data_IF_345058687307
#
_entry.id   IF_345058687307
#
_cell.length_a   1.000
_cell.length_b   1.000
_cell.length_c   1.000
_cell.angle_alpha   90.00
_cell.angle_beta   90.00
_cell.angle_gamma   90.00
#
_symmetry.space_group_name_H-M   'P 1'
#
loop_
_entity.id
_entity.type
_entity.pdbx_description
1 polymer ?
#
# COMPACT_ATOMS: atom_id res chain seq x y z
N UNK A 1 16.24 -16.17 -7.51
CA UNK A 1 16.12 -17.24 -6.63
C UNK A 1 14.26 -16.75 -5.93
N UNK A 2 13.62 -17.82 -5.38
CA UNK A 2 12.21 -17.61 -4.81
C UNK A 2 12.62 -16.49 -3.41
N UNK A 3 11.68 -15.89 -3.30
CA UNK A 3 11.69 -15.05 -1.65
C UNK A 3 11.44 -15.61 -0.95
N UNK A 4 12.31 -16.17 0.66
CA UNK A 4 11.42 -16.34 1.19
C UNK A 4 10.61 -17.31 1.74
N UNK A 5 9.05 -16.38 1.52
CA UNK A 5 8.02 -17.18 1.85
C UNK A 5 7.80 -17.99 0.57
N UNK A 6 8.42 -18.23 -0.95
CA UNK A 6 7.87 -18.42 -2.19
C UNK A 6 6.60 -18.02 -2.44
N UNK A 7 6.48 -16.83 -2.29
CA UNK A 7 5.43 -15.58 -2.91
C UNK A 7 6.08 -15.10 -4.18
N UNK A 8 4.84 -15.01 -5.04
CA UNK A 8 5.03 -14.30 -5.92
C UNK A 8 4.18 -13.27 -6.65
N UNK A 9 4.50 -12.64 -7.63
CA UNK A 9 3.84 -11.61 -7.88
C UNK A 9 2.80 -11.20 -9.02
N UNK A 10 1.88 -11.19 -9.32
CA UNK A 10 1.40 -10.98 -10.86
C UNK A 10 1.46 -10.00 -11.50
N UNK A 11 1.50 -10.47 -12.79
CA UNK A 11 1.74 -9.57 -13.81
C UNK A 11 0.94 -7.95 -13.65
N UNK A 12 -0.28 -8.32 -13.13
CA UNK A 12 -0.98 -7.44 -13.52
C UNK A 12 -1.12 -6.50 -11.99
N UNK A 13 -0.37 -6.47 -10.87
CA UNK A 13 0.07 -5.88 -10.01
C UNK A 13 0.97 -4.79 -10.95
N UNK A 14 1.89 -5.49 -11.27
CA UNK A 14 3.14 -4.28 -11.88
C UNK A 14 2.66 -3.56 -12.98
N UNK A 15 1.36 -3.74 -13.75
CA UNK A 15 0.63 -3.27 -14.98
C UNK A 15 0.42 -2.02 -13.97
N UNK A 16 -0.87 -2.14 -13.23
CA UNK A 16 -1.73 -1.07 -12.55
C UNK A 16 -0.70 -0.27 -12.06
N UNK A 17 -0.09 -0.89 -11.21
CA UNK A 17 1.12 0.14 -10.44
C UNK A 17 1.63 0.60 -11.24
N UNK A 18 2.38 0.72 -12.89
CA UNK A 18 2.69 1.84 -14.02
C UNK A 18 1.43 2.28 -13.80
N UNK A 19 0.51 2.36 -14.30
CA UNK A 19 -0.71 3.01 -14.46
C UNK A 19 -0.77 4.56 -13.44
N UNK A 20 -0.73 4.04 -12.14
CA UNK A 20 -0.90 4.68 -11.42
C UNK A 20 0.61 5.37 -11.14
N UNK A 21 1.43 5.14 -11.36
CA UNK A 21 2.42 5.80 -11.24
C UNK A 21 2.92 6.84 -11.69
N UNK A 22 2.79 6.46 -13.57
CA UNK A 22 3.06 7.04 -14.42
C UNK A 22 1.91 7.92 -14.88
N UNK A 23 0.36 7.48 -14.72
CA UNK A 23 -0.62 8.21 -15.20
C UNK A 23 -1.53 8.67 -14.41
N UNK A 24 -1.52 8.41 -12.80
CA UNK A 24 -2.29 8.65 -12.09
C UNK A 24 -3.78 8.68 -12.16
N UNK A 25 -4.48 7.67 -12.67
CA UNK A 25 -4.89 7.64 -13.09
C UNK A 25 -6.39 6.65 -11.62
N UNK A 26 -5.92 6.71 -10.96
CA UNK A 26 -6.29 5.29 -9.62
C UNK A 26 -6.02 6.31 -8.34
N UNK A 27 -7.15 6.77 -7.34
CA UNK A 27 -6.73 7.24 -6.08
C UNK A 27 -5.53 6.11 -4.90
N UNK A 28 -5.85 4.57 -5.71
CA UNK A 28 -4.84 3.32 -5.07
C UNK A 28 -5.21 2.37 -5.74
N UNK A 29 -4.36 1.48 -5.69
CA UNK A 29 -4.16 0.04 -6.10
C UNK A 29 -4.37 -1.12 -4.69
N UNK A 30 -4.78 -1.78 -4.55
CA UNK A 30 -5.21 -2.78 -3.61
C UNK A 30 -4.82 -4.12 -3.84
N UNK A 31 -3.72 -4.77 -2.97
CA UNK A 31 -3.88 -6.28 -3.59
C UNK A 31 -3.84 -7.29 -2.22
N UNK A 32 -3.73 -8.01 -2.65
CA UNK A 32 -3.71 -9.58 -1.65
C UNK A 32 -3.17 -10.66 -1.68
N UNK A 33 -2.88 -11.59 -0.59
CA UNK A 33 -2.48 -12.47 -1.15
C UNK A 33 -3.27 -13.86 -1.71
N UNK A 34 -3.47 -14.18 -2.83
CA UNK A 34 -4.05 -15.47 -3.42
C UNK A 34 -3.67 -16.72 -2.65
N UNK A 35 -4.67 -18.04 -2.53
CA UNK A 35 -4.49 -19.27 -1.77
C UNK A 35 -3.38 -19.63 -2.81
N UNK A 36 -3.24 -19.54 -3.30
CA UNK A 36 -1.91 -20.06 -4.43
C UNK A 36 -0.54 -19.77 -4.14
N UNK A 37 -0.21 -18.67 -3.03
CA UNK A 37 0.68 -17.71 -2.49
C UNK A 37 0.93 -17.01 -3.52
N UNK A 38 0.26 -16.17 -4.39
CA UNK A 38 0.52 -15.18 -5.55
C UNK A 38 -0.12 -14.03 -5.26
N UNK A 39 0.53 -12.41 -4.87
CA UNK A 39 0.15 -11.50 -4.89
C UNK A 39 -0.43 -10.88 -6.19
N UNK A 40 -2.05 -10.77 -5.96
CA UNK A 40 -3.18 -10.67 -7.21
C UNK A 40 -3.60 -8.59 -6.69
N UNK A 41 -4.05 -8.77 -7.55
CA UNK A 41 -4.81 -7.37 -7.68
C UNK A 41 -6.20 -7.80 -6.78
N UNK A 42 -6.77 -6.52 -5.96
CA UNK A 42 -8.08 -6.95 -5.39
C UNK A 42 -8.89 -5.78 -5.93
N UNK A 43 -8.33 -4.93 -5.84
CA UNK A 43 -8.98 -3.41 -6.46
C UNK A 43 -8.49 -2.40 -7.31
N UNK A 44 -9.01 -1.79 -7.75
CA UNK A 44 -8.66 -0.34 -8.29
C UNK A 44 -9.44 0.41 -7.95
N UNK A 45 -9.52 1.65 -7.49
CA UNK A 45 -9.92 2.88 -7.18
C UNK A 45 -9.85 4.41 -7.85
N UNK A 46 -10.85 4.79 -8.65
CA UNK A 46 -10.57 6.21 -8.86
C UNK A 46 -11.47 7.21 -8.15
N UNK A 47 -10.83 8.18 -7.59
CA UNK A 47 -11.64 9.73 -7.06
C UNK A 47 -12.04 9.06 -5.91
N UNK A 48 -10.95 8.38 -4.83
CA UNK A 48 -11.53 8.03 -3.63
C UNK A 48 -10.88 8.71 -2.48
N UNK A 49 -11.10 9.24 -1.33
CA UNK A 49 -10.52 9.28 -0.63
C UNK A 49 -9.70 8.86 0.62
N UNK A 50 -8.53 9.00 1.25
CA UNK A 50 -7.83 8.39 2.23
C UNK A 50 -8.92 7.89 3.45
N UNK A 51 -9.66 8.34 3.84
CA UNK A 51 -10.88 7.64 4.51
C UNK A 51 -11.80 6.62 3.62
N UNK A 52 -12.13 6.64 2.65
CA UNK A 52 -12.50 6.13 1.78
C UNK A 52 -12.11 4.74 1.49
N UNK A 53 -10.61 5.11 1.60
CA UNK A 53 -9.66 3.53 1.38
C UNK A 53 -9.77 3.09 2.97
N UNK A 54 -9.40 3.92 3.89
CA UNK A 54 -9.35 2.72 5.56
C UNK A 54 -10.59 2.56 5.59
N UNK A 55 -11.91 2.77 5.57
CA UNK A 55 -13.34 2.63 5.44
C UNK A 55 -13.57 1.23 4.87
N UNK A 56 -12.66 0.73 3.92
CA UNK A 56 -12.94 -0.60 3.22
C UNK A 56 -11.64 -1.51 3.71
N UNK A 57 -10.89 -1.58 4.20
CA UNK A 57 -10.08 -2.15 4.81
C UNK A 57 -10.89 -3.56 5.41
N UNK A 58 -10.34 -4.59 5.26
CA UNK A 58 -10.66 -6.33 5.81
C UNK A 58 -10.74 -5.82 7.04
N UNK A 59 -11.83 -6.42 8.28
CA UNK A 59 -11.53 -6.54 9.73
C UNK A 59 -10.68 -7.77 9.97
N UNK A 60 -10.62 -8.41 9.36
CA UNK A 60 -9.73 -10.15 9.87
C UNK A 60 -8.67 -10.16 8.47
N UNK A 61 -8.77 -10.19 7.45
CA UNK A 61 -7.68 -10.38 6.28
C UNK A 61 -6.33 -8.98 5.78
N UNK A 62 -5.59 -9.60 5.67
CA UNK A 62 -4.08 -8.89 5.46
C UNK A 62 -4.49 -8.36 4.06
N UNK A 63 -4.21 -6.64 3.49
CA UNK A 63 -3.91 -6.15 2.27
C UNK A 63 -2.45 -5.27 2.09
N UNK A 64 -2.35 -5.11 1.04
CA UNK A 64 -1.16 -4.29 0.65
C UNK A 64 -1.78 -3.33 0.03
N UNK A 65 -1.31 -2.37 -0.38
CA UNK A 65 -1.53 -1.16 -1.03
C UNK A 65 -1.19 0.25 -1.47
N UNK A 66 -0.92 0.83 -2.36
CA UNK A 66 0.08 1.84 -2.71
C UNK A 66 -1.46 2.85 -3.06
N UNK A 67 -1.29 3.74 -2.42
CA UNK A 67 -1.99 5.18 -2.37
C UNK A 67 -1.11 6.07 -3.00
N UNK A 68 -1.71 6.71 -4.03
CA UNK A 68 -1.36 7.88 -4.48
C UNK A 68 -1.94 9.23 -3.95
N UNK A 69 -0.98 9.47 -2.89
CA UNK A 69 -1.44 10.13 -1.83
C UNK A 69 -1.12 12.14 -2.06
N UNK A 70 -2.13 12.87 -2.37
CA UNK A 70 -1.86 14.12 -2.39
C UNK A 70 -1.86 14.87 -0.96
N UNK A 71 -0.62 15.53 -0.97
CA UNK A 71 -0.05 16.27 0.23
C UNK A 71 0.71 17.80 -0.14
N UNK A 72 -0.15 18.64 0.36
CA UNK A 72 0.36 20.33 0.52
C UNK A 72 1.97 20.43 1.55
N UNK A 73 2.89 20.56 0.51
CA UNK A 73 4.67 20.53 1.53
C UNK A 73 4.41 22.31 1.80
N UNK A 74 5.08 22.59 2.98
CA UNK A 74 5.57 23.46 3.60
C UNK A 74 5.61 24.67 2.89
N UNK A 75 5.70 24.18 1.74
CA UNK A 75 6.90 25.97 0.86
C UNK A 75 5.25 26.13 -0.19
N UNK A 76 3.89 25.37 0.16
CA UNK A 76 3.40 25.31 -0.51
C UNK A 76 2.76 24.43 -2.09
N UNK A 77 3.90 24.14 -1.96
CA UNK A 77 3.93 23.20 -3.45
C UNK A 77 3.01 21.97 -3.12
N UNK A 78 1.78 21.31 -4.22
CA UNK A 78 0.90 20.44 -4.13
C UNK A 78 1.52 19.18 -5.18
N UNK A 79 2.06 18.28 -3.95
CA UNK A 79 2.53 16.94 -5.19
C UNK A 79 1.57 15.70 -4.20
N UNK A 80 1.82 14.68 -5.11
CA UNK A 80 1.67 13.65 -4.96
C UNK A 80 2.63 12.30 -5.18
N UNK A 81 2.44 11.41 -3.78
CA UNK A 81 3.38 10.37 -3.36
C UNK A 81 2.71 9.07 -3.35
N UNK A 82 3.52 8.38 -3.85
CA UNK A 82 2.86 6.57 -3.82
C UNK A 82 3.90 6.44 -2.40
N UNK A 83 2.21 6.23 -1.72
CA UNK A 83 2.71 5.42 -0.30
C UNK A 83 2.34 3.91 -0.54
N UNK A 84 3.13 3.13 0.24
CA UNK A 84 3.25 1.60 0.30
C UNK A 84 2.51 1.05 1.39
N UNK A 85 1.02 0.90 1.56
CA UNK A 85 0.19 0.70 3.06
C UNK A 85 0.69 -1.26 3.12
N UNK A 86 0.85 -1.78 4.73
CA UNK A 86 0.65 -2.87 4.61
C UNK A 86 -0.50 -3.03 5.76
N UNK A 87 -1.83 -3.21 5.34
CA UNK A 87 -2.52 -3.41 6.75
C UNK A 87 -2.74 -5.34 7.34
N UNK A 88 -2.39 -5.32 8.11
CA UNK A 88 -2.29 -6.46 8.75
C UNK A 88 -3.43 -6.99 10.21
N UNK A 89 -4.61 -7.01 10.05
CA UNK A 89 -5.30 -6.04 11.39
C UNK A 89 -5.22 -7.71 12.33
N UNK A 90 -5.23 -7.38 13.72
CA UNK A 90 -4.95 -8.08 15.07
C UNK A 90 -5.85 -9.37 15.11
N UNK A 91 -6.97 -9.11 14.29
CA UNK A 91 -7.90 -10.41 14.32
C UNK A 91 -7.71 -11.23 13.35
N UNK A 92 -6.28 -10.78 12.53
CA UNK A 92 -5.96 -12.15 11.12
C UNK A 92 -5.53 -12.57 12.20
N UNK A 93 -5.38 -14.21 11.49
CA UNK A 93 -4.58 -15.39 12.17
C UNK A 93 -2.87 -15.07 11.59
N UNK A 94 -2.21 -15.63 12.75
CA UNK A 94 -0.94 -15.70 13.03
C UNK A 94 -0.41 -15.78 11.64
N UNK A 95 -0.65 -17.00 11.06
CA UNK A 95 -0.18 -17.71 9.42
C UNK A 95 -0.49 -16.43 8.31
N UNK A 96 -1.55 -15.36 8.73
CA UNK A 96 -1.52 -14.34 7.80
C UNK A 96 -0.68 -13.21 7.98
N UNK A 97 -0.53 -13.20 9.46
CA UNK A 97 0.64 -11.87 9.66
C UNK A 97 2.00 -12.18 9.23
N UNK A 98 2.63 -13.29 9.44
CA UNK A 98 3.83 -13.87 9.09
C UNK A 98 4.01 -14.19 7.30
N UNK A 99 3.02 -14.74 6.98
CA UNK A 99 2.98 -14.60 5.17
C UNK A 99 3.24 -12.69 4.58
N UNK A 100 2.27 -12.23 5.02
CA UNK A 100 2.51 -10.45 5.19
C UNK A 100 3.68 -10.27 4.98
N UNK A 101 3.86 -10.39 6.40
CA UNK A 101 5.65 -9.82 6.90
C UNK A 101 6.46 -10.13 5.81
N UNK A 102 6.41 -11.60 5.78
CA UNK A 102 7.56 -12.14 4.70
C UNK A 102 7.72 -12.14 3.63
N UNK A 103 6.61 -11.50 2.85
CA UNK A 103 6.32 -11.25 1.60
C UNK A 103 6.16 -10.10 1.02
N UNK A 104 6.65 -8.82 2.09
CA UNK A 104 6.54 -7.59 1.54
C UNK A 104 7.86 -6.98 0.94
N UNK A 105 8.70 -7.99 0.73
CA UNK A 105 10.17 -7.64 0.23
C UNK A 105 9.72 -8.25 -1.35
N UNK A 106 9.57 -9.05 -1.56
CA UNK A 106 9.42 -9.49 -2.58
C UNK A 106 7.89 -8.43 -3.84
N UNK A 107 6.96 -8.01 -3.19
CA UNK A 107 5.93 -6.76 -3.87
C UNK A 107 7.17 -6.00 -3.74
N UNK A 108 7.69 -5.28 -2.83
CA UNK A 108 8.40 -4.03 -2.97
C UNK A 108 9.31 -3.78 -3.98
N UNK A 109 9.69 -4.98 -4.44
CA UNK A 109 11.02 -5.14 -5.63
C UNK A 109 10.52 -5.00 -6.78
N UNK A 110 9.30 -4.97 -7.14
CA UNK A 110 8.49 -4.93 -8.22
C UNK A 110 7.88 -3.45 -8.07
N UNK A 111 7.80 -2.83 -7.00
CA UNK A 111 6.84 -1.26 -7.02
C UNK A 111 8.39 -0.25 -6.59
N UNK A 112 8.51 0.05 -7.96
CA UNK A 112 9.81 0.81 -7.82
C UNK A 112 9.46 2.73 -7.82
N UNK A 113 9.91 3.57 -6.74
CA UNK A 113 9.66 4.69 -7.09
C UNK A 113 8.59 4.87 -5.84
N UNK A 114 8.35 4.12 -4.91
CA UNK A 114 7.61 4.10 -3.72
C UNK A 114 8.38 5.13 -2.38
N UNK A 115 7.46 6.41 -2.28
CA UNK A 115 7.96 7.11 -1.49
C UNK A 115 8.24 6.84 0.19
N UNK A 116 7.23 6.19 0.54
CA UNK A 116 7.73 5.52 2.07
C UNK A 116 6.47 4.84 2.76
N UNK A 117 6.80 3.88 3.39
CA UNK A 117 6.11 3.03 3.75
C UNK A 117 4.91 2.45 5.08
N UNK A 118 3.74 2.79 5.61
CA UNK A 118 3.27 2.44 6.51
C UNK A 118 2.95 1.02 7.23
N UNK A 119 2.85 0.64 8.12
CA UNK A 119 2.43 -0.88 8.89
C UNK A 119 1.55 -0.63 9.80
N UNK A 120 0.35 -1.26 9.46
CA UNK A 120 -0.82 -1.46 10.16
C UNK A 120 -2.00 -1.73 10.52
N UNK A 121 -1.87 -2.52 12.06
CA UNK A 121 -2.91 -3.38 12.38
C UNK A 121 -3.96 -3.19 12.98
N UNK A 122 -4.60 -1.74 13.67
CA UNK A 122 -5.61 -0.71 13.50
C UNK A 122 -5.96 0.08 12.57
N UNK A 123 -7.29 0.60 12.86
CA UNK A 123 -7.68 1.21 11.95
C UNK A 123 -6.64 2.85 12.42
N UNK A 124 -6.78 2.87 13.80
CA UNK A 124 -6.21 3.91 13.97
C UNK A 124 -4.75 4.27 14.09
N UNK A 125 -3.65 3.16 13.39
CA UNK A 125 -2.94 3.51 13.01
C UNK A 125 -2.84 4.51 11.54
N UNK A 126 -4.23 4.63 11.24
CA UNK A 126 -4.31 4.85 9.79
C UNK A 126 -4.77 6.34 9.50
N UNK A 127 -4.14 7.42 9.96
CA UNK A 127 -4.75 8.81 9.93
C UNK A 127 -4.43 9.80 9.08
N UNK A 128 -4.66 10.34 8.41
CA UNK A 128 -4.48 11.24 7.35
C UNK A 128 -3.47 12.50 7.99
N UNK A 129 -3.79 13.02 9.17
CA UNK A 129 -2.98 13.96 9.70
C UNK A 129 -1.45 13.28 10.03
N UNK A 130 -1.07 11.79 9.76
CA UNK A 130 -0.02 10.89 10.22
C UNK A 130 0.64 10.94 9.07
N UNK A 131 0.01 10.36 8.09
CA UNK A 131 0.68 10.60 7.01
C UNK A 131 1.42 11.79 6.47
N UNK A 132 0.39 12.30 6.22
CA UNK A 132 1.08 14.14 6.06
C UNK A 132 2.19 14.93 6.89
N UNK A 133 1.94 14.49 8.27
CA UNK A 133 3.36 14.92 8.97
C UNK A 133 4.96 13.86 8.55
N UNK A 134 4.33 12.77 8.29
CA UNK A 134 5.52 11.98 7.62
C UNK A 134 6.35 12.64 6.70
N UNK A 135 4.93 12.82 5.08
CA UNK A 135 5.41 13.48 4.06
C UNK A 135 7.02 14.53 4.50
N UNK A 136 5.83 15.48 5.17
CA UNK A 136 6.51 16.57 5.48
C UNK A 136 7.72 16.32 6.03
N UNK A 137 7.50 15.85 7.25
CA UNK A 137 9.10 15.64 7.53
C UNK A 137 10.74 15.21 6.48
N UNK A 138 9.94 14.33 6.01
CA UNK A 138 10.89 13.84 5.22
C UNK A 138 11.09 14.50 3.80
N UNK A 139 10.48 15.50 3.48
CA UNK A 139 10.61 16.69 2.28
C UNK A 139 11.50 17.63 3.19
N UNK A 140 11.12 17.92 4.16
CA UNK A 140 12.18 18.62 4.52
C UNK A 140 14.01 18.45 4.77
N UNK A 141 14.14 17.25 4.89
CA UNK A 141 15.63 16.57 4.96
C UNK A 141 16.22 16.43 3.53
#
# INVERSE_FOLDING_TARGET
MAAQSGVTVDDEVCREFQAIKMKHVYSYIQMKISSEKTIVLDSVQENASFDDFVAQLPEKEGRYAVFDFPCKLDTGSDRKYLIFFQWCPDAAPVRTKMLFASSKDALKKKLDGIYMEFQASELGDLKVEDVEAKIRSKART
#
